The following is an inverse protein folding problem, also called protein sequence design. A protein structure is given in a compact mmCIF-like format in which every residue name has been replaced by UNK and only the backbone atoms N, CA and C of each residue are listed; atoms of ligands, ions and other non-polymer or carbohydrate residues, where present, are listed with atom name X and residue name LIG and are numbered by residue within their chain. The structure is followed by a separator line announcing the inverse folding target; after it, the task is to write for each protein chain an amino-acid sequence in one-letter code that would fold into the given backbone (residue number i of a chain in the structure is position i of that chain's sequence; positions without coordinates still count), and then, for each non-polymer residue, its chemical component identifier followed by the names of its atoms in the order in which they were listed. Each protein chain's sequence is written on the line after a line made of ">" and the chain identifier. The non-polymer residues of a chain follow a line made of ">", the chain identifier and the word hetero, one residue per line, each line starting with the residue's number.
data_IF_226254237598
#
_entry.id   IF_226254237598
#
_cell.length_a   1.000
_cell.length_b   1.000
_cell.length_c   1.000
_cell.angle_alpha   90.00
_cell.angle_beta   90.00
_cell.angle_gamma   90.00
#
_symmetry.space_group_name_H-M   'P 1'
#
loop_
_entity.id
_entity.type
_entity.pdbx_description
1 polymer ?
#
# COMPACT_ATOMS: atom_id res chain seq x y z
N UNK A 1 -2.28 -13.44 -24.52
CA UNK A 1 -2.61 -14.12 -23.41
C UNK A 1 -3.37 -13.03 -22.61
N UNK A 2 -4.71 -13.03 -22.46
CA UNK A 2 -5.46 -11.87 -21.98
C UNK A 2 -5.65 -12.30 -20.47
N UNK A 3 -5.38 -11.34 -19.73
CA UNK A 3 -5.53 -11.25 -18.46
C UNK A 3 -6.56 -10.17 -17.68
N UNK A 4 -7.84 -11.02 -16.35
CA UNK A 4 -8.73 -9.58 -15.82
C UNK A 4 -8.24 -8.88 -14.92
N UNK A 5 -8.72 -8.03 -14.26
CA UNK A 5 -8.13 -7.13 -13.16
C UNK A 5 -8.05 -8.31 -11.71
N UNK A 6 -8.67 -9.15 -11.96
CA UNK A 6 -8.85 -10.11 -10.95
C UNK A 6 -8.06 -11.10 -10.98
N UNK A 7 -7.58 -11.54 -12.51
CA UNK A 7 -6.48 -12.73 -12.72
C UNK A 7 -4.95 -11.70 -11.83
N UNK A 8 -4.38 -10.42 -12.13
CA UNK A 8 -3.93 -9.70 -11.70
C UNK A 8 -3.63 -9.70 -10.41
N UNK A 9 -4.98 -9.13 -9.46
CA UNK A 9 -4.94 -9.48 -8.11
C UNK A 9 -4.93 -10.34 -7.90
N UNK A 10 -5.19 -11.93 -7.99
CA UNK A 10 -4.86 -12.90 -8.44
C UNK A 10 -3.51 -13.24 -7.86
N UNK A 11 -2.70 -13.07 -8.62
CA UNK A 11 -1.46 -13.28 -8.85
C UNK A 11 -0.48 -12.21 -7.55
N UNK A 12 -0.57 -11.57 -7.87
CA UNK A 12 -0.26 -10.40 -7.26
C UNK A 12 -0.19 -10.34 -5.37
N UNK A 13 -1.21 -11.24 -4.99
CA UNK A 13 -1.71 -11.46 -3.81
C UNK A 13 -0.62 -13.33 -3.26
N UNK A 14 -0.20 -13.59 -3.92
CA UNK A 14 0.65 -14.48 -3.71
C UNK A 14 2.04 -13.92 -3.46
N UNK A 15 2.18 -12.93 -3.76
CA UNK A 15 3.75 -12.26 -3.73
C UNK A 15 3.36 -11.19 -2.41
N UNK A 16 2.23 -10.84 -2.27
CA UNK A 16 2.73 -9.74 -0.83
C UNK A 16 2.13 -10.76 0.39
N UNK A 17 2.72 -9.31 0.74
CA UNK A 17 1.38 -10.02 2.64
C UNK A 17 0.79 -8.55 3.00
N UNK A 18 -0.71 -9.63 3.74
CA UNK A 18 -1.52 -8.85 3.65
C UNK A 18 -1.86 -9.00 5.19
N UNK A 19 -2.21 -7.69 5.91
CA UNK A 19 -2.72 -7.97 7.16
C UNK A 19 -4.16 -7.25 7.75
N UNK A 20 -4.51 -7.67 8.97
CA UNK A 20 -6.39 -7.12 8.66
C UNK A 20 -5.77 -5.75 9.39
N UNK A 21 -7.27 -5.26 9.47
CA UNK A 21 -7.68 -3.67 10.82
C UNK A 21 -6.64 -3.57 12.34
N UNK A 22 -7.11 -4.70 12.73
CA UNK A 22 -6.45 -5.35 14.17
C UNK A 22 -5.04 -5.48 14.07
N UNK A 23 -4.45 -6.01 12.75
CA UNK A 23 -3.07 -6.15 12.80
C UNK A 23 -2.29 -4.67 12.73
N UNK A 24 -3.20 -3.89 11.83
CA UNK A 24 -2.40 -2.56 11.52
C UNK A 24 -2.90 -1.62 12.75
N UNK A 25 -3.91 -2.02 13.28
CA UNK A 25 -4.11 -1.23 14.87
C UNK A 25 -2.82 -1.33 16.09
N UNK A 26 -2.61 -2.69 15.76
CA UNK A 26 -1.60 -3.38 16.67
C UNK A 26 -0.56 -2.33 16.58
N UNK A 27 0.12 -2.19 15.03
CA UNK A 27 1.57 -1.75 14.63
C UNK A 27 1.50 -0.35 15.05
N UNK A 28 0.19 0.15 15.18
CA UNK A 28 0.07 1.85 15.12
C UNK A 28 0.29 2.12 16.49
N UNK A 29 -0.72 1.58 17.25
CA UNK A 29 -0.37 1.43 18.79
C UNK A 29 0.97 1.25 19.76
N UNK A 30 1.60 0.53 18.99
CA UNK A 30 3.03 -0.18 19.62
C UNK A 30 4.45 0.34 18.68
N UNK A 31 3.83 1.53 18.71
CA UNK A 31 4.31 2.73 18.12
C UNK A 31 6.09 1.68 17.26
N UNK A 32 5.74 0.75 16.50
CA UNK A 32 6.41 -0.13 15.24
C UNK A 32 6.66 1.02 14.20
N UNK A 33 8.22 0.90 13.55
CA UNK A 33 8.07 1.84 12.60
C UNK A 33 8.18 1.54 11.00
N UNK A 34 6.82 2.06 10.96
CA UNK A 34 6.82 1.75 9.21
C UNK A 34 6.24 3.23 8.72
N UNK A 35 6.10 3.11 7.21
CA UNK A 35 5.43 3.95 6.59
C UNK A 35 3.81 3.27 6.12
N UNK A 36 3.09 4.51 6.31
CA UNK A 36 1.41 4.01 6.43
C UNK A 36 1.37 4.72 5.18
N UNK A 37 0.52 4.45 3.87
CA UNK A 37 0.11 4.85 2.81
C UNK A 37 -0.75 4.65 2.18
N UNK A 38 -1.55 5.71 2.23
CA UNK A 38 -2.97 5.48 1.69
C UNK A 38 -3.35 5.94 0.37
N UNK A 39 -3.89 4.96 -0.53
CA UNK A 39 -3.45 4.95 -2.03
C UNK A 39 -4.98 4.88 -3.10
N UNK A 40 -5.71 5.50 -1.91
CA UNK A 40 -7.08 5.55 -2.40
C UNK A 40 -6.98 6.47 -3.32
N UNK A 41 -8.09 7.35 -4.22
CA UNK A 41 -8.24 8.32 -4.88
C UNK A 41 -8.70 9.57 -3.87
N UNK A 42 -8.36 10.87 -4.43
CA UNK A 42 -8.63 12.04 -4.03
C UNK A 42 -9.91 12.45 -2.90
N UNK A 43 -10.76 12.28 -3.83
CA UNK A 43 -11.93 12.37 -3.69
C UNK A 43 -12.91 11.35 -2.57
N UNK A 44 -11.75 10.29 -2.46
CA UNK A 44 -12.74 9.44 -1.34
C UNK A 44 -11.26 9.37 0.52
N UNK A 45 -10.70 10.84 0.44
CA UNK A 45 -10.05 11.25 1.66
C UNK A 45 -11.14 11.94 2.22
N UNK A 46 -12.14 12.46 1.41
CA UNK A 46 -13.60 13.05 2.05
C UNK A 46 -14.45 12.90 3.21
N UNK A 47 -14.26 10.99 3.02
CA UNK A 47 -14.97 10.42 3.95
C UNK A 47 -14.48 9.84 4.84
N UNK A 48 -12.49 10.54 5.30
CA UNK A 48 -11.83 10.22 6.92
C UNK A 48 -10.63 10.02 5.90
N UNK A 49 -9.58 9.56 6.48
CA UNK A 49 -8.08 8.91 6.60
C UNK A 49 -7.69 8.58 7.90
N UNK A 50 -6.89 7.18 7.62
CA UNK A 50 -6.12 7.21 9.16
C UNK A 50 -5.09 8.17 9.58
N UNK A 51 -5.07 8.64 10.40
CA UNK A 51 -3.95 9.95 11.00
C UNK A 51 -2.39 9.68 10.82
N UNK A 52 -1.72 10.34 10.35
CA UNK A 52 -0.57 10.20 9.88
C UNK A 52 -0.23 9.38 8.62
N UNK A 53 -1.24 9.15 7.91
CA UNK A 53 -0.96 8.28 6.77
C UNK A 53 -0.65 9.33 6.12
N UNK A 54 0.24 9.42 4.87
CA UNK A 54 0.54 9.41 3.82
C UNK A 54 -0.24 9.65 2.57
N UNK A 55 -0.71 10.04 1.87
CA UNK A 55 -1.47 10.18 0.75
C UNK A 55 -0.74 10.03 -0.44
N UNK A 56 -0.57 8.80 -0.98
CA UNK A 56 0.02 8.86 -2.81
C UNK A 56 -1.38 8.22 -3.55
N UNK A 57 -2.09 8.88 -4.15
CA UNK A 57 -2.78 7.72 -5.08
C UNK A 57 -1.90 6.54 -5.93
N UNK A 58 -2.85 5.49 -6.26
CA UNK A 58 -2.37 4.69 -6.80
C UNK A 58 -1.77 4.94 -7.94
N UNK A 59 -2.30 5.66 -8.96
CA UNK A 59 -2.14 6.16 -10.09
C UNK A 59 -0.53 6.86 -10.03
N UNK A 60 -0.12 7.15 -9.14
CA UNK A 60 1.07 8.39 -9.29
C UNK A 60 2.09 7.55 -8.19
N UNK A 61 1.87 6.14 -7.60
CA UNK A 61 2.63 5.43 -6.29
C UNK A 61 4.01 5.33 -6.65
N UNK A 62 4.15 4.49 -7.84
CA UNK A 62 5.71 4.41 -8.85
C UNK A 62 5.96 5.31 -8.91
N UNK A 63 5.75 6.53 -9.30
CA UNK A 63 6.56 7.57 -10.21
C UNK A 63 6.75 8.70 -8.92
N UNK A 64 6.40 8.42 -7.88
CA UNK A 64 6.41 9.31 -6.38
C UNK A 64 6.57 8.97 -5.42
N UNK A 65 7.26 7.18 -4.99
CA UNK A 65 7.07 6.77 -3.77
C UNK A 65 8.99 7.21 -3.06
N UNK A 66 9.85 7.13 -4.89
CA UNK A 66 11.18 7.42 -4.31
C UNK A 66 11.22 8.18 -3.55
N UNK A 67 10.50 9.59 -3.73
CA UNK A 67 10.86 10.46 -3.57
C UNK A 67 10.12 10.95 -1.76
N UNK A 68 9.48 10.54 -1.54
CA UNK A 68 9.02 9.93 -0.04
C UNK A 68 10.01 9.18 0.71
N UNK A 69 10.39 8.32 0.60
CA UNK A 69 10.89 6.66 1.21
C UNK A 69 12.02 6.21 0.14
N UNK A 70 13.34 6.40 0.45
CA UNK A 70 14.16 6.39 -1.10
C UNK A 70 15.02 4.96 0.07
N UNK A 71 14.77 4.95 0.93
CA UNK A 71 15.48 3.57 1.73
C UNK A 71 14.40 2.01 0.93
N UNK A 72 15.06 1.31 0.49
CA UNK A 72 14.67 0.10 -0.22
C UNK A 72 14.47 -1.08 1.47
N UNK A 73 14.92 -0.60 2.30
CA UNK A 73 14.96 -1.53 3.55
C UNK A 73 13.37 -1.14 4.46
N UNK A 74 13.19 0.20 4.49
CA UNK A 74 11.92 0.85 5.14
C UNK A 74 10.59 -0.13 4.62
N UNK A 75 10.09 -0.32 5.84
CA UNK A 75 8.44 -1.21 5.73
C UNK A 75 7.61 -0.14 5.94
N UNK A 76 6.83 -0.29 4.82
CA UNK A 76 5.83 0.22 4.24
C UNK A 76 4.13 -0.59 4.05
N UNK A 77 3.49 -0.10 4.85
CA UNK A 77 1.71 -0.49 4.54
C UNK A 77 1.25 0.41 3.65
N UNK A 78 0.54 -0.44 2.85
CA UNK A 78 -0.59 0.18 2.24
C UNK A 78 -1.63 -0.05 2.29
N UNK A 79 -2.93 0.97 2.58
CA UNK A 79 -4.35 0.45 2.16
C UNK A 79 -5.21 1.44 1.50
N UNK A 80 -6.21 0.66 1.00
CA UNK A 80 -7.47 1.52 0.22
C UNK A 80 -8.30 1.16 0.73
N UNK A 81 -10.08 1.45 0.10
CA UNK A 81 -11.02 0.82 0.21
C UNK A 81 -11.49 -0.56 0.56
N UNK A 82 -10.85 -1.23 -0.57
CA UNK A 82 -11.37 -2.98 -0.56
C UNK A 82 -10.15 -3.87 -0.21
N UNK A 83 -9.01 -3.28 -0.36
CA UNK A 83 -7.73 -4.19 -0.14
C UNK A 83 -7.54 -4.83 -1.41
N UNK A 84 -7.72 -4.48 -2.62
CA UNK A 84 -7.34 -5.16 -4.24
C UNK A 84 -6.20 -4.16 -4.36
N UNK A 85 -6.93 -2.55 -4.90
CA UNK A 85 -5.77 -1.39 -4.96
C UNK A 85 -4.87 -1.55 -4.18
N UNK A 86 -4.37 -1.80 -2.88
CA UNK A 86 -3.15 -1.89 -2.22
C UNK A 86 -2.88 -3.43 -2.23
N UNK A 87 -3.16 -4.61 -2.86
CA UNK A 87 -2.53 -5.65 -2.98
C UNK A 87 -1.78 -5.42 -4.55
N UNK A 88 -2.30 -4.76 -5.45
CA UNK A 88 -1.51 -4.38 -6.44
C UNK A 88 -0.29 -3.55 -6.40
N UNK A 89 -0.89 -2.47 -5.76
CA UNK A 89 0.25 -1.21 -5.06
C UNK A 89 1.79 -1.78 -4.69
N UNK A 90 1.50 -2.49 -3.29
CA UNK A 90 2.72 -3.08 -2.70
C UNK A 90 3.24 -4.22 -3.96
N UNK A 91 2.38 -4.93 -4.96
CA UNK A 91 3.29 -5.80 -5.70
C UNK A 91 4.23 -4.44 -6.79
N UNK A 92 4.03 -3.58 -7.31
CA UNK A 92 5.03 -2.61 -8.03
C UNK A 92 5.91 -2.13 -7.05
N UNK A 93 5.63 -1.64 -5.76
CA UNK A 93 6.50 -1.37 -4.81
C UNK A 93 7.72 -2.28 -5.11
N UNK A 94 7.46 -3.66 -4.41
CA UNK A 94 8.29 -4.98 -4.47
C UNK A 94 8.98 -4.63 -5.56
N UNK A 95 8.55 -4.81 -7.25
CA UNK A 95 9.06 -5.19 -8.26
C UNK A 95 10.06 -4.06 -8.17
N UNK A 96 10.01 -2.62 -7.27
CA UNK A 96 11.16 -1.91 -7.40
C UNK A 96 12.10 -1.71 -6.37
N UNK A 97 11.92 -3.16 -5.74
CA UNK A 97 13.11 -3.43 -4.93
C UNK A 97 12.25 -3.12 -3.55
N UNK A 98 11.38 -2.41 -2.75
CA UNK A 98 10.95 -2.32 -1.68
C UNK A 98 10.51 -3.85 -0.95
N UNK A 99 11.03 -4.32 -0.16
CA UNK A 99 10.74 -5.68 0.60
C UNK A 99 9.82 -5.83 1.40
N UNK A 100 9.23 -4.51 2.00
CA UNK A 100 8.81 -5.21 3.19
C UNK A 100 7.21 -4.07 3.36
#
# INVERSE_FOLDING_TARGET
>A
MKKSFYDLVSEASTDVQEIDIFQLKHLIESEYNFHLIDIREDNELNSGKIKNALHIGRGILDREIESHISDRSDEIVLYCAGGVRSILGAKTLQDMGYQK
#
